data_IF_355922487409
#
_entry.id   IF_355922487409
#
_cell.length_a   1.000
_cell.length_b   1.000
_cell.length_c   1.000
_cell.angle_alpha   90.00
_cell.angle_beta   90.00
_cell.angle_gamma   90.00
#
_symmetry.space_group_name_H-M   'P 1'
#
loop_
_entity.id
_entity.type
_entity.pdbx_description
1 polymer ?
#
# COMPACT_ATOMS: atom_id res chain seq x y z
N UNK A 1 33.49 -13.37 18.80
CA UNK A 1 33.40 -13.25 17.49
C UNK A 1 33.34 -11.58 17.32
N UNK A 2 34.46 -10.93 17.36
CA UNK A 2 34.29 -9.27 17.45
C UNK A 2 34.26 -8.81 16.20
N UNK A 3 32.87 -8.61 15.58
CA UNK A 3 33.04 -7.98 14.50
C UNK A 3 33.42 -6.64 14.37
N UNK A 4 34.16 -6.15 13.03
CA UNK A 4 34.66 -5.00 12.57
C UNK A 4 33.71 -3.67 12.61
N UNK A 5 33.56 -2.65 12.42
CA UNK A 5 32.74 -1.43 12.20
C UNK A 5 31.87 -1.83 11.29
N UNK A 6 32.30 -2.31 9.88
CA UNK A 6 31.77 -3.11 8.76
C UNK A 6 30.64 -3.58 8.99
N UNK A 7 30.71 -4.77 9.91
CA UNK A 7 30.21 -5.73 10.06
C UNK A 7 30.88 -7.39 9.75
N UNK A 8 32.07 -7.05 9.44
CA UNK A 8 32.92 -8.32 8.80
C UNK A 8 34.03 -8.92 10.34
N UNK A 9 34.31 -10.16 10.08
CA UNK A 9 35.58 -11.15 10.74
C UNK A 9 36.55 -10.17 10.40
N UNK A 10 37.30 -9.61 11.74
CA UNK A 10 38.66 -9.63 11.37
C UNK A 10 39.58 -9.99 10.56
N UNK A 11 40.64 -9.33 9.08
CA UNK A 11 41.36 -9.91 8.21
C UNK A 11 40.43 -10.65 6.83
N UNK A 12 39.10 -10.74 7.13
CA UNK A 12 38.25 -10.55 5.81
C UNK A 12 38.63 -8.98 5.01
N UNK A 13 38.84 -9.36 3.77
CA UNK A 13 38.72 -8.07 2.99
C UNK A 13 37.14 -8.32 2.11
N UNK A 14 36.88 -7.32 2.37
CA UNK A 14 35.21 -6.72 2.28
C UNK A 14 34.70 -6.94 0.35
N UNK A 15 35.67 -6.73 -0.47
CA UNK A 15 35.51 -7.18 -2.06
C UNK A 15 35.74 -8.05 -2.35
N UNK A 16 36.27 -9.31 -1.77
CA UNK A 16 36.41 -10.65 -1.54
C UNK A 16 35.51 -11.35 -1.14
N UNK A 17 34.61 -11.06 -0.04
CA UNK A 17 33.87 -11.29 0.69
C UNK A 17 31.94 -11.04 -0.10
N UNK A 18 32.28 -10.10 -0.73
CA UNK A 18 30.99 -9.72 -1.21
C UNK A 18 31.55 -10.58 -2.46
N UNK A 19 32.22 -10.35 -3.23
CA UNK A 19 32.13 -11.53 -4.78
C UNK A 19 31.76 -13.28 -4.05
N UNK A 20 32.11 -13.12 -3.62
CA UNK A 20 31.51 -15.01 -2.62
C UNK A 20 29.97 -14.82 -2.54
N UNK A 21 30.19 -13.97 -1.41
CA UNK A 21 28.27 -13.76 -1.42
C UNK A 21 27.58 -13.75 -2.98
N UNK A 22 27.86 -13.06 -4.14
CA UNK A 22 27.20 -12.48 -5.09
C UNK A 22 27.29 -13.75 -5.88
N UNK A 23 28.64 -14.65 -5.54
CA UNK A 23 28.73 -15.76 -6.48
C UNK A 23 27.72 -16.82 -6.20
N UNK A 24 27.91 -17.24 -4.73
CA UNK A 24 26.62 -17.63 -3.74
C UNK A 24 25.33 -17.65 -4.24
N UNK A 25 24.86 -16.23 -4.38
CA UNK A 25 23.60 -15.65 -5.14
C UNK A 25 23.28 -16.41 -6.46
N UNK A 26 24.03 -15.96 -7.21
CA UNK A 26 23.92 -16.27 -8.82
C UNK A 26 23.84 -17.95 -9.13
N UNK A 27 24.86 -18.10 -8.18
CA UNK A 27 24.58 -20.38 -8.05
C UNK A 27 23.15 -20.75 -7.53
N UNK A 28 22.27 -20.23 -6.53
CA UNK A 28 21.10 -20.25 -6.21
C UNK A 28 20.19 -20.14 -6.91
N UNK A 29 20.23 -18.68 -7.52
CA UNK A 29 19.33 -18.58 -8.57
C UNK A 29 19.05 -19.14 -9.50
N UNK A 30 20.52 -20.05 -10.14
CA UNK A 30 20.56 -20.72 -11.05
C UNK A 30 19.68 -22.06 -10.75
N UNK A 31 19.73 -22.58 -9.50
CA UNK A 31 18.83 -23.42 -8.98
C UNK A 31 17.51 -23.60 -8.76
N UNK A 32 16.57 -22.62 -9.15
CA UNK A 32 15.58 -21.90 -8.61
C UNK A 32 14.55 -22.83 -10.07
N UNK A 33 13.33 -22.90 -9.63
CA UNK A 33 12.48 -23.41 -11.00
C UNK A 33 12.23 -22.32 -12.13
N UNK A 34 12.87 -20.97 -12.33
CA UNK A 34 12.78 -20.26 -13.13
C UNK A 34 13.71 -18.94 -13.04
N UNK A 35 14.80 -19.47 -13.33
CA UNK A 35 16.19 -18.61 -12.86
C UNK A 35 16.10 -17.41 -13.64
N UNK A 36 15.29 -17.32 -14.87
CA UNK A 36 15.71 -15.88 -15.24
C UNK A 36 14.61 -14.59 -14.62
N UNK A 37 13.45 -14.94 -14.15
CA UNK A 37 12.47 -14.81 -13.33
C UNK A 37 12.97 -14.19 -11.95
N UNK A 38 13.60 -15.18 -11.31
CA UNK A 38 13.89 -15.16 -10.14
C UNK A 38 14.99 -14.07 -10.05
N UNK A 39 16.15 -14.28 -10.87
CA UNK A 39 17.06 -13.18 -11.25
C UNK A 39 16.18 -11.28 -11.35
N UNK A 40 15.32 -11.71 -11.95
CA UNK A 40 14.80 -10.09 -12.28
C UNK A 40 14.41 -9.75 -10.86
N UNK A 41 13.74 -10.76 -10.03
CA UNK A 41 13.13 -10.61 -9.09
C UNK A 41 14.06 -10.25 -7.84
N UNK A 42 15.42 -10.99 -7.77
CA UNK A 42 16.65 -9.88 -6.80
C UNK A 42 17.23 -8.93 -7.56
N UNK A 43 17.44 -8.73 -8.52
CA UNK A 43 17.13 -7.34 -9.40
C UNK A 43 16.86 -5.96 -9.20
N UNK A 44 14.93 -6.29 -8.83
CA UNK A 44 14.00 -5.54 -9.12
C UNK A 44 14.24 -4.79 -7.27
N UNK A 45 14.72 -5.76 -6.29
CA UNK A 45 14.90 -5.84 -4.85
C UNK A 45 15.95 -5.03 -4.42
N UNK A 46 17.21 -5.06 -5.32
CA UNK A 46 18.70 -4.62 -5.27
C UNK A 46 18.27 -3.54 -5.65
N UNK A 47 17.38 -2.68 -6.58
CA UNK A 47 17.47 -1.75 -7.26
C UNK A 47 16.69 -0.96 -6.48
N UNK A 48 15.23 -1.55 -5.81
CA UNK A 48 14.76 -0.83 -5.18
C UNK A 48 14.91 -0.46 -3.28
N UNK A 49 15.96 -1.65 -3.11
CA UNK A 49 17.21 -0.88 -1.55
C UNK A 49 18.00 0.00 -1.88
N UNK A 50 18.40 0.36 -3.64
CA UNK A 50 19.09 1.50 -3.50
C UNK A 50 18.44 3.03 -3.63
N UNK A 51 17.27 2.86 -4.00
CA UNK A 51 16.00 3.36 -4.44
C UNK A 51 15.50 4.09 -2.72
N UNK A 52 15.62 3.51 -2.39
CA UNK A 52 15.11 3.54 -0.10
C UNK A 52 15.78 4.22 -0.15
N UNK A 53 17.42 3.85 0.09
CA UNK A 53 18.43 5.05 0.64
C UNK A 53 18.50 6.58 -0.09
N UNK A 54 18.25 6.87 -1.89
CA UNK A 54 18.55 7.79 -2.24
C UNK A 54 17.16 8.58 -2.01
N UNK A 55 16.08 8.01 -1.46
CA UNK A 55 14.76 8.93 -1.30
C UNK A 55 14.76 9.14 -0.15
N UNK A 56 15.17 8.24 1.24
CA UNK A 56 15.68 8.57 2.49
C UNK A 56 17.13 9.81 2.33
N UNK A 57 17.85 10.07 1.37
CA UNK A 57 18.97 10.96 1.56
C UNK A 57 17.51 12.23 1.08
N UNK A 58 17.67 12.29 -0.43
CA UNK A 58 16.99 13.44 -1.01
C UNK A 58 15.62 13.80 -0.33
N UNK A 59 14.77 12.80 0.81
CA UNK A 59 13.53 13.05 1.11
C UNK A 59 12.24 14.03 0.48
N UNK A 60 11.15 13.70 0.74
CA UNK A 60 9.98 14.82 -0.18
C UNK A 60 10.19 16.02 0.61
N UNK A 61 10.23 17.04 -0.40
CA UNK A 61 9.71 18.34 0.19
C UNK A 61 8.75 18.87 0.74
N UNK A 62 9.20 19.23 1.76
CA UNK A 62 7.47 19.30 3.06
C UNK A 62 7.72 20.76 3.53
N UNK A 63 6.87 21.50 3.79
CA UNK A 63 6.82 22.57 4.51
C UNK A 63 5.82 22.56 5.76
N UNK A 64 6.53 22.74 6.73
CA UNK A 64 6.16 22.78 8.02
C UNK A 64 5.04 23.65 8.91
N UNK A 65 5.25 24.39 8.23
CA UNK A 65 4.28 25.84 8.87
C UNK A 65 3.09 25.62 7.56
N UNK A 66 3.21 24.43 6.70
CA UNK A 66 1.83 24.24 6.24
C UNK A 66 1.08 22.91 7.09
N UNK A 67 2.05 21.89 7.32
CA UNK A 67 1.77 21.25 8.04
C UNK A 67 1.10 21.38 9.81
N UNK A 68 1.54 22.59 10.26
CA UNK A 68 1.15 22.84 11.68
C UNK A 68 -0.31 23.67 11.34
N UNK A 69 -0.42 24.67 10.20
CA UNK A 69 -1.84 25.35 10.17
C UNK A 69 -2.44 24.30 10.36
N UNK A 70 -2.50 23.33 9.06
CA UNK A 70 -3.51 22.17 8.78
C UNK A 70 -4.18 21.48 10.25
N UNK A 71 -3.09 21.09 10.87
CA UNK A 71 -3.28 20.41 12.38
C UNK A 71 -4.23 21.37 13.28
N UNK A 72 -3.59 22.84 12.97
CA UNK A 72 -3.89 23.71 14.39
C UNK A 72 -5.80 23.78 13.84
N UNK A 73 -5.93 23.67 12.33
CA UNK A 73 -7.49 24.00 11.83
C UNK A 73 -8.20 23.16 11.98
N UNK A 74 -7.60 21.54 12.39
CA UNK A 74 -8.32 20.59 12.85
C UNK A 74 -8.47 20.29 13.89
N UNK A 75 -7.25 20.44 15.08
CA UNK A 75 -7.41 19.93 16.28
C UNK A 75 -7.33 21.27 17.11
N UNK A 76 -7.38 22.92 16.78
CA UNK A 76 -7.31 23.94 17.43
C UNK A 76 -5.47 23.75 17.92
N UNK A 77 -5.16 24.97 19.08
CA UNK A 77 -4.35 25.48 19.08
C UNK A 77 -3.20 23.83 19.73
N UNK A 78 -1.62 24.22 19.46
CA UNK A 78 -0.98 22.91 19.84
C UNK A 78 -0.83 23.28 21.36
N UNK A 79 -0.92 21.69 21.75
CA UNK A 79 -1.01 21.19 22.83
C UNK A 79 0.49 20.65 23.24
N UNK A 80 0.82 20.88 24.31
CA UNK A 80 1.68 19.78 25.07
C UNK A 80 1.42 17.84 25.06
N UNK A 81 2.53 17.26 24.78
CA UNK A 81 2.20 15.73 24.64
C UNK A 81 1.73 15.55 25.72
N UNK A 82 0.49 14.33 25.15
CA UNK A 82 -0.56 13.77 26.53
C UNK A 82 -1.32 14.86 26.55
N UNK A 83 -1.45 16.14 26.08
CA UNK A 83 -3.29 16.78 26.93
C UNK A 83 -3.50 16.55 25.22
N UNK A 84 -5.03 16.66 25.52
CA UNK A 84 -6.02 16.44 24.50
C UNK A 84 -6.16 17.77 23.51
N UNK A 85 -6.45 17.68 22.10
CA UNK A 85 -6.45 19.15 21.63
C UNK A 85 -8.05 19.33 22.00
N UNK A 86 -8.22 20.84 22.15
CA UNK A 86 -9.64 21.49 21.86
C UNK A 86 -10.80 21.01 21.42
N UNK A 87 -10.41 20.61 20.32
CA UNK A 87 -11.73 19.93 19.19
C UNK A 87 -11.78 18.62 19.49
N UNK A 88 -10.60 17.98 20.32
CA UNK A 88 -10.87 16.65 20.10
C UNK A 88 -11.51 16.17 22.13
N UNK A 89 -11.09 17.40 22.49
CA UNK A 89 -12.20 17.86 24.20
C UNK A 89 -13.74 17.94 24.12
N UNK A 90 -13.63 19.21 22.87
CA UNK A 90 -15.10 19.40 22.69
C UNK A 90 -16.00 17.98 22.04
N UNK A 91 -15.81 17.37 21.18
CA UNK A 91 -16.50 16.23 20.63
C UNK A 91 -16.40 14.92 21.96
N UNK A 92 -15.39 15.07 22.75
CA UNK A 92 -15.64 14.04 23.77
C UNK A 92 -16.68 14.90 25.22
N UNK A 93 -16.73 16.31 24.83
CA UNK A 93 -18.01 16.17 25.55
C UNK A 93 -19.26 16.48 25.36
N UNK A 94 -19.55 16.32 23.78
CA UNK A 94 -20.47 16.14 22.86
C UNK A 94 -20.71 14.89 23.07
N UNK A 95 -20.46 13.77 23.33
CA UNK A 95 -20.27 12.42 23.56
C UNK A 95 -20.57 12.13 24.64
N UNK A 96 -20.23 12.45 25.09
CA UNK A 96 -20.53 12.30 26.59
C UNK A 96 -22.34 13.09 26.71
N UNK A 97 -22.45 14.28 26.90
CA UNK A 97 -23.94 15.14 26.80
C UNK A 97 -24.53 13.84 25.71
N UNK A 98 -24.76 13.21 24.86
CA UNK A 98 -25.63 12.29 23.93
C UNK A 98 -25.26 11.31 24.76
N UNK A 99 -24.46 11.09 25.82
CA UNK A 99 -24.56 9.42 26.40
C UNK A 99 -25.55 9.94 28.28
N UNK A 100 -26.37 10.87 28.22
CA UNK A 100 -26.96 11.71 29.29
C UNK A 100 -26.16 12.12 30.34
N UNK A 101 -24.94 12.47 29.77
CA UNK A 101 -23.87 13.15 30.52
C UNK A 101 -22.88 12.49 31.23
N UNK A 102 -23.22 10.77 31.15
CA UNK A 102 -21.91 10.08 31.29
C UNK A 102 -20.69 10.51 30.67
N UNK A 103 -19.42 9.71 31.59
CA UNK A 103 -18.26 10.04 31.12
C UNK A 103 -18.11 8.94 30.41
N UNK A 104 -17.55 8.76 29.31
CA UNK A 104 -17.18 7.79 28.24
C UNK A 104 -15.96 8.22 27.85
N UNK A 105 -14.74 7.24 27.55
CA UNK A 105 -13.68 7.40 26.78
C UNK A 105 -14.04 7.35 25.57
N UNK A 106 -13.97 7.68 24.85
CA UNK A 106 -14.10 8.06 23.25
C UNK A 106 -12.95 7.20 22.64
N UNK A 107 -11.66 7.04 23.51
CA UNK A 107 -10.57 6.29 22.60
C UNK A 107 -10.42 4.98 23.04
N UNK A 108 -11.51 4.59 24.04
CA UNK A 108 -11.87 3.32 24.71
C UNK A 108 -13.17 2.71 24.18
N UNK A 109 -12.93 1.09 22.93
CA UNK A 109 -13.88 0.97 22.16
C UNK A 109 -14.27 -0.31 23.00
N UNK A 110 -14.15 -0.70 24.33
CA UNK A 110 -15.43 -1.79 25.47
C UNK A 110 -16.06 -0.54 26.06
N UNK A 111 -15.47 1.17 26.54
CA UNK A 111 -16.49 1.74 27.24
C UNK A 111 -17.29 2.42 26.17
N UNK A 112 -16.89 2.83 25.09
CA UNK A 112 -18.09 3.25 23.96
C UNK A 112 -18.91 1.48 23.40
N UNK A 113 -18.44 0.33 23.05
CA UNK A 113 -19.94 -0.42 22.79
C UNK A 113 -20.55 -0.55 24.45
N UNK A 114 -20.34 -0.68 26.09
CA UNK A 114 -21.04 -0.35 27.05
C UNK A 114 -21.86 0.91 27.13
N UNK A 115 -21.35 2.08 26.50
CA UNK A 115 -22.26 2.92 25.71
C UNK A 115 -23.76 3.09 25.45
N UNK A 116 -23.38 2.64 24.40
CA UNK A 116 -24.36 1.99 23.36
C UNK A 116 -25.29 1.10 23.86
N UNK A 117 -24.50 0.07 24.64
CA UNK A 117 -25.32 -1.13 25.03
C UNK A 117 -26.45 -0.41 26.00
N UNK A 118 -25.77 0.15 27.06
CA UNK A 118 -26.29 1.07 27.88
C UNK A 118 -27.62 1.93 27.11
N UNK A 119 -27.80 2.76 26.32
CA UNK A 119 -28.48 2.89 25.82
C UNK A 119 -29.45 2.64 24.99
N UNK A 120 -29.66 1.24 24.80
CA UNK A 120 -30.37 -0.07 24.04
C UNK A 120 -29.96 -0.24 22.64
N UNK A 121 -28.79 0.00 22.30
CA UNK A 121 -28.28 -0.09 20.96
C UNK A 121 -27.10 -0.62 21.59
N UNK A 122 -27.20 -2.46 20.86
CA UNK A 122 -26.58 -3.62 20.52
C UNK A 122 -25.51 -3.37 19.42
N UNK A 123 -24.50 -2.97 19.59
CA UNK A 123 -23.58 -2.99 18.60
C UNK A 123 -22.17 -4.32 18.56
N UNK A 124 -22.06 -4.74 17.30
CA UNK A 124 -20.94 -5.74 17.84
C UNK A 124 -19.81 -5.26 17.37
N UNK A 125 -19.39 -3.59 16.94
CA UNK A 125 -18.05 -3.59 16.93
C UNK A 125 -18.21 -1.26 16.58
N UNK A 126 -16.94 -0.71 17.31
CA UNK A 126 -17.06 0.67 16.98
C UNK A 126 -16.51 0.89 15.11
N UNK A 127 -16.72 -0.02 15.00
CA UNK A 127 -16.00 0.42 13.49
C UNK A 127 -16.98 1.81 12.38
N UNK A 128 -16.34 2.13 11.76
CA UNK A 128 -17.38 3.26 11.21
C UNK A 128 -18.57 3.26 10.59
N UNK A 129 -18.81 1.82 9.76
CA UNK A 129 -19.90 1.33 8.96
C UNK A 129 -20.96 0.65 10.03
N UNK A 130 -20.68 -0.05 10.76
CA UNK A 130 -21.38 -0.78 11.92
C UNK A 130 -22.41 0.85 12.76
N UNK A 131 -21.53 1.70 12.71
CA UNK A 131 -21.64 3.15 13.51
C UNK A 131 -22.80 3.43 13.03
N UNK A 132 -22.71 3.81 11.82
CA UNK A 132 -23.61 4.25 10.63
C UNK A 132 -24.49 4.55 10.70
N UNK A 133 -25.36 3.38 10.76
CA UNK A 133 -26.32 2.43 11.16
C UNK A 133 -27.27 2.59 11.91
N UNK A 134 -26.40 3.11 13.27
CA UNK A 134 -26.74 3.22 14.56
C UNK A 134 -27.92 4.83 14.61
N UNK A 135 -29.16 4.52 15.15
CA UNK A 135 -29.90 5.81 15.51
C UNK A 135 -29.53 6.44 16.82
N UNK A 136 -28.23 7.01 16.90
CA UNK A 136 -27.90 7.80 17.78
C UNK A 136 -27.49 8.68 18.03
N UNK A 137 -27.71 9.86 19.26
CA UNK A 137 -27.37 11.50 18.80
C UNK A 137 -25.72 11.26 18.42
N UNK A 138 -24.93 10.27 19.66
CA UNK A 138 -23.11 10.24 19.89
C UNK A 138 -22.72 10.06 18.95
N UNK A 139 -23.40 8.86 17.71
CA UNK A 139 -22.58 8.53 16.27
C UNK A 139 -21.51 9.54 15.58
N UNK A 140 -22.73 10.31 15.13
CA UNK A 140 -21.53 11.93 14.43
C UNK A 140 -20.49 12.31 15.32
N UNK A 141 -20.64 12.98 16.77
CA UNK A 141 -19.53 13.07 17.43
C UNK A 141 -18.32 12.45 17.66
N UNK A 142 -19.21 10.52 17.67
CA UNK A 142 -17.92 9.92 17.78
C UNK A 142 -16.84 9.43 16.61
N UNK A 143 -18.02 9.47 15.30
CA UNK A 143 -17.28 9.08 13.77
C UNK A 143 -15.91 10.65 13.65
N UNK A 144 -16.52 11.61 13.70
CA UNK A 144 -15.65 13.23 14.11
C UNK A 144 -14.46 13.02 14.84
N UNK A 145 -15.22 12.34 16.41
CA UNK A 145 -13.81 12.01 17.15
C UNK A 145 -12.62 10.97 16.94
N UNK A 146 -13.28 10.17 16.40
CA UNK A 146 -12.08 8.72 15.77
C UNK A 146 -11.06 9.51 14.80
N UNK A 147 -11.87 9.94 13.68
CA UNK A 147 -11.25 10.67 12.49
C UNK A 147 -10.02 12.00 13.20
N UNK A 148 -10.32 12.58 13.93
CA UNK A 148 -9.65 13.54 14.18
C UNK A 148 -8.31 12.80 15.29
N UNK A 149 -9.05 12.12 16.49
CA UNK A 149 -7.82 11.37 16.62
C UNK A 149 -6.98 10.41 16.13
N UNK A 150 -7.23 9.46 15.07
CA UNK A 150 -6.56 9.18 14.15
C UNK A 150 -5.69 10.04 13.33
N UNK A 151 -5.59 11.27 12.75
CA UNK A 151 -4.89 12.49 12.53
C UNK A 151 -3.79 12.96 13.81
N UNK A 152 -4.66 12.73 14.72
CA UNK A 152 -3.34 13.77 15.97
C UNK A 152 -2.23 12.41 16.70
N UNK A 153 -2.99 11.39 16.66
CA UNK A 153 -1.71 10.43 17.06
C UNK A 153 -1.01 9.70 15.94
N UNK A 154 -1.41 9.60 14.89
CA UNK A 154 -0.83 9.18 13.38
C UNK A 154 0.09 9.64 12.82
N UNK A 155 -0.65 10.73 12.67
CA UNK A 155 0.12 12.40 11.81
C UNK A 155 0.02 13.54 12.57
N UNK A 156 0.22 13.70 14.01
CA UNK A 156 0.03 15.33 14.48
C UNK A 156 1.56 15.52 14.90
N UNK A 157 1.70 16.31 15.68
CA UNK A 157 2.71 17.43 15.53
C UNK A 157 4.08 16.45 16.14
N UNK A 158 3.51 15.49 16.74
CA UNK A 158 5.12 14.25 17.20
C UNK A 158 5.37 13.33 16.44
N UNK A 159 4.50 13.21 14.96
CA UNK A 159 4.99 12.43 13.67
C UNK A 159 5.66 13.85 12.80
N UNK A 160 5.72 14.67 12.98
CA UNK A 160 5.86 15.83 12.07
C UNK A 160 7.67 16.20 12.53
N UNK A 161 7.26 15.76 13.98
CA UNK A 161 9.25 15.85 14.90
C UNK A 161 10.28 14.98 14.57
N UNK A 162 9.81 13.84 14.31
CA UNK A 162 10.24 12.62 14.06
C UNK A 162 10.65 12.42 12.43
N UNK A 163 9.78 12.45 11.51
CA UNK A 163 9.73 12.67 10.29
C UNK A 163 10.35 13.74 9.25
N UNK A 164 9.90 14.51 9.49
CA UNK A 164 10.23 16.17 8.88
C UNK A 164 11.33 16.74 9.43
N UNK A 165 12.73 16.92 8.72
CA UNK A 165 13.64 17.20 9.26
C UNK A 165 14.31 18.74 7.84
N UNK A 166 14.80 19.51 8.41
CA UNK A 166 15.64 20.10 7.05
C UNK A 166 14.64 20.63 6.23
N UNK A 167 13.40 20.80 6.40
CA UNK A 167 12.15 20.54 5.50
C UNK A 167 11.72 19.69 4.33
N UNK A 168 12.19 18.37 4.53
CA UNK A 168 12.18 17.63 4.10
C UNK A 168 11.45 16.21 4.85
N UNK A 169 10.26 15.74 4.34
CA UNK A 169 9.71 14.41 4.98
C UNK A 169 10.71 12.92 4.37
N UNK A 170 11.04 12.77 5.10
CA UNK A 170 12.28 10.94 5.33
C UNK A 170 12.07 10.04 6.20
N UNK A 171 10.50 9.40 5.52
CA UNK A 171 10.59 8.36 6.85
C UNK A 171 11.58 7.26 5.95
N UNK A 172 11.48 6.23 7.13
CA UNK A 172 12.59 4.95 7.12
C UNK A 172 12.06 4.06 6.37
N UNK A 173 12.00 3.97 4.95
CA UNK A 173 12.13 2.96 4.38
C UNK A 173 12.78 1.85 4.53
N UNK A 174 11.68 0.57 4.60
CA UNK A 174 11.86 -0.55 4.79
C UNK A 174 11.54 -1.40 3.67
N UNK A 175 12.54 -1.54 2.51
CA UNK A 175 12.37 -2.35 1.44
C UNK A 175 11.87 -4.04 2.00
N UNK A 176 11.12 -4.76 0.92
CA UNK A 176 10.80 -5.83 1.74
C UNK A 176 10.26 -6.05 3.17
N UNK A 177 9.81 -5.24 3.60
CA UNK A 177 9.43 -5.02 4.97
C UNK A 177 8.07 -5.83 5.24
N UNK A 178 7.36 -6.51 4.74
CA UNK A 178 6.14 -7.23 4.52
C UNK A 178 6.51 -8.09 3.72
N UNK A 179 6.17 -9.71 3.93
CA UNK A 179 5.49 -10.98 3.20
C UNK A 179 5.72 -10.86 1.72
N UNK A 180 4.86 -9.75 1.69
CA UNK A 180 4.55 -9.68 0.08
C UNK A 180 5.74 -8.99 -0.47
N UNK A 181 6.67 -8.66 0.02
CA UNK A 181 7.40 -7.71 -0.80
C UNK A 181 7.49 -6.01 -0.85
N UNK A 182 6.11 -6.01 -0.38
CA UNK A 182 5.17 -4.61 -0.31
C UNK A 182 6.44 -3.94 0.61
N UNK A 183 6.89 -2.82 0.56
CA UNK A 183 7.77 -1.54 1.70
C UNK A 183 6.93 -1.09 2.89
N UNK A 184 7.44 -1.46 3.99
CA UNK A 184 7.15 -0.57 5.12
C UNK A 184 7.83 0.54 5.79
N UNK A 185 7.83 1.28 6.44
CA UNK A 185 8.41 1.92 7.40
C UNK A 185 8.49 1.31 9.09
N UNK A 186 10.26 1.81 9.14
CA UNK A 186 10.76 1.80 10.87
C UNK A 186 9.46 2.72 11.44
N UNK A 187 9.09 2.60 12.81
CA UNK A 187 8.54 3.28 13.53
C UNK A 187 7.03 3.41 13.27
N UNK A 188 6.39 2.66 12.32
CA UNK A 188 4.87 2.92 12.32
C UNK A 188 4.56 4.39 11.34
N UNK A 189 3.89 4.30 10.83
CA UNK A 189 2.81 5.39 10.12
C UNK A 189 3.60 6.63 9.15
N UNK A 190 4.64 5.85 8.95
CA UNK A 190 5.57 6.98 8.04
C UNK A 190 5.54 6.78 5.92
N UNK A 191 4.07 5.53 5.90
CA UNK A 191 4.62 5.50 4.35
C UNK A 191 3.29 6.31 4.18
N UNK A 192 1.99 6.74 5.06
CA UNK A 192 0.61 6.73 4.75
C UNK A 192 0.75 8.05 5.36
N UNK A 193 0.60 9.32 3.82
CA UNK A 193 0.61 10.23 4.36
C UNK A 193 -0.92 10.76 4.19
N UNK A 194 -1.93 11.26 4.65
CA UNK A 194 -3.06 11.38 4.96
C UNK A 194 -4.00 12.08 4.10
N UNK A 195 -4.54 12.31 2.79
CA UNK A 195 -5.13 13.64 1.89
C UNK A 195 -5.25 15.04 3.15
N UNK A 196 -5.67 14.97 3.95
CA UNK A 196 -5.46 16.35 4.66
C UNK A 196 -3.82 17.07 4.33
N UNK A 197 -3.08 16.26 5.35
CA UNK A 197 -1.78 16.58 4.97
C UNK A 197 -0.90 16.60 4.12
N UNK A 198 -1.43 15.86 2.65
CA UNK A 198 -0.91 16.05 1.23
C UNK A 198 -0.80 17.54 0.82
N UNK A 199 -1.14 18.49 1.26
CA UNK A 199 -0.71 19.86 1.07
C UNK A 199 0.56 20.80 2.15
N UNK A 200 1.21 19.77 2.80
CA UNK A 200 1.94 20.11 3.15
C UNK A 200 3.27 19.37 2.65
N UNK A 201 3.26 18.52 1.81
CA UNK A 201 4.55 18.39 0.74
C UNK A 201 3.98 19.47 -0.84
N UNK A 202 5.04 20.02 -0.58
CA UNK A 202 5.35 21.19 -1.82
C UNK A 202 6.69 21.00 -2.23
N UNK A 203 6.72 21.26 -3.55
CA UNK A 203 7.98 21.17 -4.25
C UNK A 203 8.66 22.45 -3.43
N UNK A 204 10.28 22.56 -4.26
CA UNK A 204 10.84 23.58 -3.96
C UNK A 204 10.27 24.72 -4.63
N UNK A 205 11.16 25.85 -4.74
CA UNK A 205 10.99 26.91 -5.67
C UNK A 205 11.53 26.63 -7.66
N UNK A 206 10.93 26.89 -8.42
CA UNK A 206 11.49 26.40 -9.22
C UNK A 206 11.27 24.60 -10.09
N UNK A 207 10.92 23.81 -9.31
CA UNK A 207 10.46 22.53 -9.21
C UNK A 207 8.97 22.17 -9.23
N UNK A 208 8.64 20.96 -9.39
CA UNK A 208 7.10 20.51 -9.61
C UNK A 208 7.74 18.96 -8.51
N UNK A 209 6.41 18.41 -8.19
CA UNK A 209 5.77 17.12 -8.02
C UNK A 209 5.60 16.55 -9.78
N UNK A 210 6.14 15.90 -9.56
CA UNK A 210 5.43 14.73 -10.72
C UNK A 210 5.23 13.58 -10.18
N UNK A 211 3.66 13.38 -9.90
CA UNK A 211 3.16 12.29 -8.53
C UNK A 211 3.04 11.43 -9.79
N UNK A 212 3.03 10.05 -9.70
CA UNK A 212 2.48 8.90 -10.61
C UNK A 212 1.38 7.67 -9.91
N UNK A 213 0.43 7.51 -9.74
CA UNK A 213 -0.59 6.48 -9.15
C UNK A 213 -0.98 5.44 -10.25
N UNK A 214 -0.71 4.02 -10.11
CA UNK A 214 -0.79 3.09 -10.81
C UNK A 214 -2.50 2.48 -10.63
N UNK A 215 -3.10 3.14 -11.34
CA UNK A 215 -4.59 2.39 -11.48
C UNK A 215 -5.15 1.13 -11.11
N UNK A 216 -5.89 0.76 -10.38
CA UNK A 216 -5.92 -0.68 -10.37
C UNK A 216 -4.94 -1.79 -10.45
N UNK A 217 -4.00 -1.50 -10.20
CA UNK A 217 -2.63 -2.37 -10.18
C UNK A 217 -3.17 -3.59 -9.76
N UNK A 218 -3.78 -4.44 -8.96
CA UNK A 218 -3.96 -5.57 -8.13
C UNK A 218 -5.39 -6.14 -8.81
N UNK A 219 -6.03 -6.00 -9.59
CA UNK A 219 -6.63 -6.59 -10.92
C UNK A 219 -6.16 -6.88 -12.15
N UNK A 220 -5.61 -5.96 -12.22
CA UNK A 220 -4.74 -5.83 -13.99
C UNK A 220 -3.84 -7.12 -13.82
N UNK A 221 -3.39 -7.11 -12.86
CA UNK A 221 -2.20 -8.15 -12.51
C UNK A 221 -2.89 -9.16 -12.25
N UNK A 222 -3.78 -9.70 -11.79
CA UNK A 222 -4.64 -11.23 -11.51
C UNK A 222 -5.39 -10.98 -13.48
N UNK A 223 -5.16 -10.32 -14.24
CA UNK A 223 -5.86 -10.52 -15.29
C UNK A 223 -4.22 -11.03 -16.41
N UNK A 224 -3.43 -9.87 -16.13
CA UNK A 224 -2.05 -10.67 -16.62
C UNK A 224 -1.54 -12.27 -16.38
N UNK A 225 -1.93 -12.41 -14.85
CA UNK A 225 -1.06 -13.78 -14.35
C UNK A 225 -2.06 -14.79 -14.20
N UNK A 226 -3.10 -14.57 -14.49
CA UNK A 226 -4.26 -15.47 -14.96
C UNK A 226 -4.41 -15.99 -16.45
N UNK A 227 -4.36 -14.72 -17.30
CA UNK A 227 -4.38 -15.25 -18.43
C UNK A 227 -6.06 -15.05 -18.74
N UNK A 228 -6.66 -15.09 -18.36
CA UNK A 228 -8.61 -14.63 -18.30
C UNK A 228 -8.49 -14.15 -19.34
N UNK A 229 -9.03 -14.49 -21.05
CA UNK A 229 -9.79 -13.43 -22.10
C UNK A 229 -10.47 -12.48 -21.48
N UNK A 230 -11.30 -12.78 -20.81
CA UNK A 230 -12.48 -11.82 -20.57
C UNK A 230 -11.85 -10.84 -19.48
N UNK A 231 -10.82 -11.11 -18.56
CA UNK A 231 -11.11 -10.21 -17.67
C UNK A 231 -9.33 -9.21 -18.16
N UNK A 232 -9.06 -9.56 -19.52
CA UNK A 232 -7.75 -9.40 -20.28
C UNK A 232 -8.14 -8.23 -20.97
N UNK A 233 -9.50 -8.25 -21.57
CA UNK A 233 -10.27 -7.54 -22.45
C UNK A 233 -11.03 -6.54 -21.75
N UNK A 234 -11.22 -6.52 -20.08
CA UNK A 234 -12.01 -6.07 -19.37
C UNK A 234 -10.21 -4.46 -18.70
N UNK A 235 -9.24 -5.08 -18.72
CA UNK A 235 -8.62 -4.75 -17.79
C UNK A 235 -7.91 -3.82 -19.47
N UNK A 236 -8.34 -3.54 -20.55
CA UNK A 236 -7.51 -2.56 -21.63
C UNK A 236 -8.74 -1.43 -21.39
N UNK A 237 -9.35 -1.47 -20.79
CA UNK A 237 -10.47 -0.22 -20.07
C UNK A 237 -9.81 0.67 -19.27
N UNK A 238 -10.23 1.60 -19.23
CA UNK A 238 -9.04 2.59 -18.32
C UNK A 238 -9.86 2.45 -17.06
N UNK A 239 -11.25 2.26 -16.93
CA UNK A 239 -12.01 1.66 -15.72
C UNK A 239 -12.23 0.42 -15.94
N UNK A 240 -11.46 -0.96 -15.26
CA UNK A 240 -11.57 -2.08 -14.78
C UNK A 240 -12.87 -2.51 -14.01
N UNK A 241 -13.11 -2.14 -13.09
CA UNK A 241 -14.49 -2.30 -12.40
C UNK A 241 -15.64 -2.02 -13.53
N UNK A 242 -15.49 -0.78 -13.91
CA UNK A 242 -16.82 -0.65 -14.91
C UNK A 242 -17.22 -1.47 -16.26
N UNK A 243 -15.76 -2.11 -16.88
CA UNK A 243 -16.03 -2.60 -17.80
C UNK A 243 -16.28 -4.46 -17.32
N UNK A 244 -15.98 -4.82 -15.93
CA UNK A 244 -16.13 -5.95 -15.95
C UNK A 244 -17.72 -5.71 -15.48
N UNK A 245 -18.19 -4.48 -15.11
CA UNK A 245 -19.67 -4.31 -14.13
C UNK A 245 -20.69 -4.19 -15.81
N UNK A 246 -20.20 -3.83 -16.35
CA UNK A 246 -20.91 -3.97 -18.14
C UNK A 246 -21.17 -5.51 -18.54
N UNK A 247 -19.75 -6.04 -18.44
CA UNK A 247 -20.30 -7.18 -18.97
C UNK A 247 -20.68 -8.38 -17.68
N UNK A 248 -20.62 -7.93 -16.74
CA UNK A 248 -21.15 -9.11 -15.94
C UNK A 248 -22.08 -8.52 -14.79
N UNK A 249 -22.29 -7.32 -14.51
CA UNK A 249 -23.23 -6.90 -13.73
C UNK A 249 -24.35 -6.38 -14.02
N UNK A 250 -24.61 -6.24 -15.19
CA UNK A 250 -25.43 -5.14 -16.09
C UNK A 250 -25.09 -3.83 -15.61
N UNK A 251 -23.78 -3.18 -16.05
CA UNK A 251 -23.63 -1.84 -15.13
C UNK A 251 -22.95 -1.50 -13.50
N UNK A 252 -23.81 -2.56 -12.95
CA UNK A 252 -23.28 -2.35 -11.43
C UNK A 252 -21.93 -2.33 -11.36
N UNK A 253 -21.09 -1.46 -11.22
CA UNK A 253 -19.21 -1.27 -10.82
C UNK A 253 -19.80 -1.49 -9.49
N UNK A 254 -20.10 -1.21 -8.62
CA UNK A 254 -19.88 -1.36 -6.86
C UNK A 254 -20.38 -2.37 -6.85
N UNK A 255 -20.54 -3.75 -7.55
CA UNK A 255 -20.78 -4.74 -7.41
C UNK A 255 -19.71 -5.54 -7.53
N UNK A 256 -19.56 -4.89 -9.07
CA UNK A 256 -18.34 -6.01 -9.62
C UNK A 256 -17.14 -5.35 -8.77
N UNK A 257 -16.85 -4.55 -8.52
CA UNK A 257 -15.41 -3.73 -7.16
C UNK A 257 -15.57 -4.88 -6.18
N UNK A 258 -17.03 -4.97 -5.71
CA UNK A 258 -16.85 -5.50 -4.39
C UNK A 258 -16.93 -7.60 -4.39
N UNK A 259 -17.61 -7.45 -5.76
CA UNK A 259 -16.97 -9.15 -6.30
C UNK A 259 -15.39 -9.19 -6.45
N UNK A 260 -14.24 -8.54 -7.25
CA UNK A 260 -13.46 -8.74 -7.31
C UNK A 260 -12.78 -8.96 -6.25
N UNK A 261 -12.17 -7.54 -5.58
CA UNK A 261 -11.77 -7.53 -4.30
C UNK A 261 -12.20 -8.46 -3.03
N UNK A 262 -13.21 -9.26 -3.09
CA UNK A 262 -13.65 -10.31 -2.44
C UNK A 262 -13.25 -11.69 -3.05
N UNK A 263 -13.14 -11.69 -4.27
CA UNK A 263 -12.43 -12.88 -4.46
C UNK A 263 -10.71 -12.82 -4.69
N UNK A 264 -10.20 -11.64 -4.20
CA UNK A 264 -8.51 -11.55 -3.99
C UNK A 264 -8.51 -11.60 -2.40
N UNK A 265 -9.33 -11.09 -2.18
CA UNK A 265 -8.92 -11.50 -0.66
C UNK A 265 -8.89 -12.04 0.48
N UNK A 266 -10.53 -12.83 -0.50
CA UNK A 266 -10.92 -14.31 0.21
C UNK A 266 -11.85 -13.97 1.24
N UNK A 267 -12.69 -12.77 0.89
CA UNK A 267 -13.62 -12.21 1.52
C UNK A 267 -15.52 -13.01 0.89
N UNK A 268 -15.13 -14.41 1.06
CA UNK A 268 -15.88 -15.33 0.25
C UNK A 268 -17.72 -15.23 1.06
N UNK A 269 -18.09 -14.33 2.26
CA UNK A 269 -19.23 -14.23 3.09
C UNK A 269 -19.87 -13.04 2.50
N UNK A 270 -20.86 -12.79 3.13
CA UNK A 270 -21.95 -11.62 2.83
C UNK A 270 -22.39 -11.06 1.52
N UNK A 271 -22.00 -9.71 1.58
CA UNK A 271 -22.58 -9.27 0.26
C UNK A 271 -21.43 -9.43 -0.93
N UNK A 272 -20.38 -10.39 -0.77
CA UNK A 272 -19.45 -10.86 -1.63
C UNK A 272 -19.75 -12.08 -2.45
N UNK A 273 -20.84 -13.50 -1.78
CA UNK A 273 -21.10 -14.51 -1.95
C UNK A 273 -21.73 -14.56 -3.47
N UNK A 274 -22.76 -13.39 -4.09
CA UNK A 274 -23.74 -13.63 -4.52
C UNK A 274 -22.74 -12.88 -6.37
N UNK A 275 -21.80 -11.87 -5.56
CA UNK A 275 -20.91 -11.45 -6.95
C UNK A 275 -19.52 -12.54 -7.35
N UNK A 276 -19.25 -12.92 -6.36
CA UNK A 276 -18.34 -13.94 -6.26
C UNK A 276 -18.74 -15.46 -7.84
N UNK A 277 -19.99 -15.70 -7.24
CA UNK A 277 -20.68 -16.55 -8.08
C UNK A 277 -20.93 -16.01 -10.00
N UNK A 278 -20.87 -14.94 -9.91
CA UNK A 278 -21.07 -14.16 -11.30
C UNK A 278 -19.68 -14.65 -11.85
N UNK A 279 -18.61 -14.37 -11.00
CA UNK A 279 -17.11 -14.05 -11.56
C UNK A 279 -16.75 -14.75 -11.94
N UNK A 280 -17.15 -16.00 -10.89
CA UNK A 280 -17.14 -17.64 -11.86
C UNK A 280 -17.27 -18.20 -13.02
N UNK A 281 -18.52 -17.59 -13.27
CA UNK A 281 -18.92 -18.08 -14.45
C UNK A 281 -18.43 -17.09 -15.86
N UNK A 282 -17.97 -16.01 -15.44
CA UNK A 282 -17.64 -15.11 -16.36
C UNK A 282 -15.82 -14.99 -16.88
N UNK A 283 -15.28 -15.37 -15.58
CA UNK A 283 -13.78 -15.45 -15.71
C UNK A 283 -13.23 -16.81 -14.53
N UNK A 284 -13.16 -17.76 -15.56
CA UNK A 284 -12.74 -19.09 -14.84
C UNK A 284 -11.48 -19.06 -14.53
N UNK A 285 -10.39 -18.57 -15.48
CA UNK A 285 -9.39 -19.13 -15.44
C UNK A 285 -8.41 -18.05 -14.30
N UNK A 286 -9.07 -16.48 -13.83
CA UNK A 286 -9.17 -15.78 -12.76
C UNK A 286 -9.50 -16.33 -11.60
N UNK A 287 -10.42 -16.90 -11.53
CA UNK A 287 -11.07 -17.43 -9.92
C UNK A 287 -10.09 -18.36 -9.74
N UNK A 288 -9.74 -19.74 -10.73
CA UNK A 288 -8.90 -20.97 -10.95
C UNK A 288 -7.64 -20.75 -10.02
N UNK A 289 -7.30 -19.29 -10.98
CA UNK A 289 -5.56 -19.01 -10.34
C UNK A 289 -5.85 -18.93 -8.58
N UNK A 290 -6.89 -17.87 -7.93
CA UNK A 290 -7.23 -17.63 -6.66
C UNK A 290 -7.79 -18.78 -6.12
N UNK A 291 -7.57 -19.58 -6.27
CA UNK A 291 -8.79 -21.14 -5.84
C UNK A 291 -7.63 -22.02 -5.36
N UNK A 292 -6.66 -21.91 -6.82
CA UNK A 292 -5.34 -23.00 -6.60
C UNK A 292 -4.16 -22.62 -5.36
N UNK A 293 -3.79 -21.35 -5.59
CA UNK A 293 -3.27 -20.94 -4.48
C UNK A 293 -4.05 -20.71 -3.25
N UNK A 294 -5.54 -20.68 -3.20
CA UNK A 294 -5.95 -21.18 -1.54
C UNK A 294 -5.47 -22.46 -0.98
N UNK A 295 -6.02 -23.67 -2.24
CA UNK A 295 -5.81 -25.04 -1.84
C UNK A 295 -4.63 -25.05 -1.83
N UNK A 296 -3.59 -24.91 -2.33
CA UNK A 296 -2.20 -25.00 -1.61
C UNK A 296 -1.76 -24.72 -0.40
N UNK A 297 -2.31 -23.67 0.09
CA UNK A 297 -1.97 -22.96 0.89
C UNK A 297 -2.57 -23.98 2.32
N UNK A 298 -3.35 -24.20 1.97
CA UNK A 298 -4.83 -25.08 2.90
C UNK A 298 -4.09 -26.48 3.37
N UNK A 299 -3.19 -26.85 2.53
CA UNK A 299 -2.53 -28.11 2.41
C UNK A 299 -0.77 -28.02 2.70
N UNK A 300 -0.77 -26.75 3.51
CA UNK A 300 0.77 -26.09 3.57
C UNK A 300 1.67 -26.22 2.57
N UNK A 301 1.69 -26.32 1.23
CA UNK A 301 2.01 -26.26 0.11
C UNK A 301 2.52 -24.62 0.12
N UNK A 302 4.08 -24.60 -0.81
CA UNK A 302 4.45 -23.31 -0.79
C UNK A 302 3.51 -22.82 -2.43
N UNK A 303 3.69 -21.47 -1.78
CA UNK A 303 2.93 -20.04 -3.03
C UNK A 303 3.97 -19.86 -2.82
N UNK A 304 3.78 -19.03 -4.67
CA UNK A 304 5.05 -18.20 -5.15
C UNK A 304 4.10 -17.25 -6.38
N UNK A 305 4.85 -16.06 -6.04
CA UNK A 305 4.56 -14.87 -6.72
C UNK A 305 4.66 -15.13 -8.53
N UNK A 306 4.89 -14.36 -9.02
CA UNK A 306 4.86 -14.49 -10.49
C UNK A 306 6.68 -14.29 -10.79
N UNK A 307 7.37 -13.83 -10.57
CA UNK A 307 8.88 -13.61 -9.97
C UNK A 307 9.74 -14.42 -9.64
N UNK A 308 8.56 -15.56 -8.58
CA UNK A 308 8.97 -16.21 -8.02
C UNK A 308 9.47 -16.00 -6.51
N UNK A 309 8.94 -14.79 -5.54
CA UNK A 309 8.62 -14.69 -4.21
C UNK A 309 8.06 -15.41 -3.63
N UNK A 310 8.68 -16.53 -2.68
CA UNK A 310 7.43 -17.48 -2.21
C UNK A 310 7.61 -17.19 -0.71
N UNK A 311 6.24 -17.52 -0.68
CA UNK A 311 5.34 -17.47 0.39
C UNK A 311 5.95 -17.73 1.64
N UNK A 312 5.85 -17.30 2.88
CA UNK A 312 6.56 -17.67 3.93
C UNK A 312 5.98 -19.40 4.30
N UNK A 313 6.33 -20.09 4.96
CA UNK A 313 5.69 -21.79 5.03
C UNK A 313 4.42 -21.26 6.56
N UNK A 314 3.61 -22.46 6.09
CA UNK A 314 2.75 -22.10 7.69
C UNK A 314 3.83 -22.89 9.10
N UNK A 315 3.18 -22.36 10.10
CA UNK A 315 4.35 -22.69 10.83
C UNK A 315 4.25 -24.43 11.65
N UNK A 316 3.32 -24.71 11.34
CA UNK A 316 2.33 -26.10 11.63
C UNK A 316 1.82 -26.66 10.52
N UNK A 317 2.24 -28.53 10.59
CA UNK A 317 0.92 -28.92 9.50
C UNK A 317 -0.55 -28.90 9.76
N UNK A 318 -0.92 -28.38 8.99
CA UNK A 318 -2.41 -27.87 9.12
C UNK A 318 -3.08 -28.66 8.47
N UNK A 319 -4.21 -29.05 9.26
CA UNK A 319 -5.05 -30.53 9.19
C UNK A 319 -6.30 -29.48 7.90
N UNK A 320 -5.90 -29.90 6.82
CA UNK A 320 -7.31 -29.66 5.68
C UNK A 320 -8.77 -29.39 6.15
N UNK A 321 -9.55 -28.40 5.64
CA UNK A 321 -10.61 -27.74 6.44
C UNK A 321 -11.13 -27.33 7.50
N UNK A 322 -9.87 -27.33 8.57
CA UNK A 322 -9.65 -26.42 9.71
C UNK A 322 -9.98 -25.21 9.50
N UNK A 323 -10.11 -24.09 9.95
CA UNK A 323 -10.27 -22.63 10.19
C UNK A 323 -9.16 -22.19 10.37
N UNK A 324 -7.85 -23.13 10.24
CA UNK A 324 -6.53 -22.21 10.23
C UNK A 324 -6.17 -22.67 9.29
N UNK A 325 -6.14 -23.70 8.50
CA UNK A 325 -6.47 -23.99 7.04
C UNK A 325 -6.41 -22.97 6.20
N UNK A 326 -8.36 -23.08 6.36
CA UNK A 326 -8.76 -21.86 5.87
C UNK A 326 -8.18 -20.62 5.67
N UNK A 327 -7.79 -19.85 7.56
CA UNK A 327 -6.83 -18.70 6.72
C UNK A 327 -5.74 -18.66 6.44
N UNK A 328 -4.98 -19.83 6.32
CA UNK A 328 -3.87 -20.03 5.60
C UNK A 328 -4.27 -19.61 4.05
N UNK A 329 -5.50 -20.38 3.41
CA UNK A 329 -5.68 -20.21 2.49
C UNK A 329 -6.21 -19.39 1.80
N UNK A 330 -7.14 -18.54 2.64
CA UNK A 330 -7.33 -16.80 2.23
C UNK A 330 -6.10 -16.21 2.12
N UNK A 331 -4.94 -16.44 3.22
CA UNK A 331 -3.49 -15.68 2.95
C UNK A 331 -2.71 -15.97 1.77
N UNK A 332 -2.75 -16.88 1.11
CA UNK A 332 -1.67 -17.56 -0.07
C UNK A 332 -2.51 -17.09 -0.94
N UNK A 333 -3.85 -17.15 -0.67
CA UNK A 333 -4.73 -16.31 -1.98
C UNK A 333 -4.55 -14.64 -2.58
N UNK A 334 -4.21 -14.35 -1.39
CA UNK A 334 -4.20 -13.07 -1.13
C UNK A 334 -2.84 -12.40 -1.76
N UNK A 335 -1.89 -13.39 -1.43
CA UNK A 335 -0.40 -12.96 -1.11
C UNK A 335 -0.01 -13.11 -2.58
N UNK A 336 -0.56 -14.05 -4.07
CA UNK A 336 0.19 -14.74 -5.07
C UNK A 336 -0.24 -12.84 -6.01
N UNK A 337 -1.35 -11.97 -5.71
CA UNK A 337 -1.50 -10.86 -6.65
C UNK A 337 -0.75 -9.85 -6.25
N UNK A 338 -0.70 -9.53 -4.59
CA UNK A 338 0.33 -8.79 -4.04
C UNK A 338 1.85 -8.69 -3.86
N UNK A 339 1.66 -9.68 -4.10
CA UNK A 339 3.22 -10.06 -4.24
C UNK A 339 3.85 -9.69 -5.79
N UNK A 340 3.26 -10.44 -6.32
CA UNK A 340 3.22 -9.62 -8.01
C UNK A 340 2.93 -8.74 -8.51
N UNK A 341 1.78 -7.63 -7.62
CA UNK A 341 1.83 -6.00 -7.63
C UNK A 341 3.42 -5.75 -7.28
N UNK A 342 3.98 -5.74 -6.06
CA UNK A 342 5.14 -5.81 -5.45
C UNK A 342 5.85 -5.95 -6.61
N UNK A 343 6.32 -7.02 -7.21
CA UNK A 343 7.21 -7.12 -8.22
C UNK A 343 6.96 -6.15 -9.40
N UNK A 344 6.13 -6.05 -10.11
CA UNK A 344 6.13 -4.98 -11.19
C UNK A 344 6.10 -3.80 -10.32
N UNK A 345 5.49 -2.99 -9.04
CA UNK A 345 5.72 -1.98 -8.69
C UNK A 345 7.57 -1.25 -8.45
N UNK A 346 8.31 -2.82 -7.89
CA UNK A 346 9.65 -2.26 -7.63
C UNK A 346 10.22 -2.07 -9.55
N UNK A 347 9.41 -3.07 -10.61
CA UNK A 347 10.57 -2.97 -11.81
C UNK A 347 9.90 -1.70 -12.22
N UNK A 348 9.01 -1.22 -11.76
CA UNK A 348 8.70 0.53 -12.28
C UNK A 348 9.63 1.53 -11.90
N UNK A 349 9.53 1.11 -10.23
CA UNK A 349 10.33 2.17 -9.65
C UNK A 349 12.01 1.87 -9.81
N UNK A 350 12.86 1.33 -10.73
CA UNK A 350 13.67 0.75 -10.75
C UNK A 350 14.33 1.59 -12.20
N UNK A 351 13.06 0.94 -13.17
CA UNK A 351 12.97 1.23 -14.47
C UNK A 351 13.25 3.02 -14.78
N UNK A 352 12.16 3.51 -13.41
CA UNK A 352 11.86 5.11 -13.55
C UNK A 352 13.26 5.62 -12.72
N UNK A 353 14.09 5.08 -12.07
CA UNK A 353 15.01 5.03 -11.24
C UNK A 353 16.32 5.49 -12.53
N UNK A 354 16.63 4.41 -13.39
CA UNK A 354 17.67 4.16 -14.41
C UNK A 354 16.97 5.40 -15.47
N UNK A 355 15.49 5.54 -15.51
CA UNK A 355 15.69 6.98 -16.37
C UNK A 355 15.98 8.01 -16.31
N UNK A 356 15.69 8.27 -14.99
CA UNK A 356 16.24 9.50 -14.15
C UNK A 356 17.21 9.84 -14.40
N UNK A 357 18.50 9.33 -14.51
CA UNK A 357 20.12 9.50 -14.71
C UNK A 357 20.05 10.91 -15.09
N UNK A 358 19.48 11.21 -16.32
CA UNK A 358 19.93 12.02 -17.41
C UNK A 358 19.25 13.21 -17.14
N UNK A 359 18.29 13.10 -16.03
CA UNK A 359 18.18 14.64 -16.09
C UNK A 359 17.92 15.19 -14.62
N UNK A 360 19.17 15.75 -15.25
CA UNK A 360 19.65 16.69 -13.85
C UNK A 360 18.79 17.30 -12.74
N UNK A 361 18.92 17.53 -11.85
CA UNK A 361 17.47 17.98 -10.59
C UNK A 361 16.60 17.01 -10.52
N UNK A 362 16.35 16.36 -11.02
CA UNK A 362 15.43 14.93 -11.21
C UNK A 362 15.76 13.90 -9.95
N UNK A 363 14.82 13.94 -8.88
CA UNK A 363 14.94 12.78 -7.86
C UNK A 363 13.80 12.28 -7.63
N UNK A 364 14.20 10.53 -7.40
CA UNK A 364 12.79 9.71 -6.45
C UNK A 364 12.69 10.82 -5.16
N UNK A 365 11.83 10.57 -4.47
CA UNK A 365 11.54 11.45 -3.08
C UNK A 365 10.65 10.53 -2.34
N UNK A 366 9.51 9.94 -3.23
CA UNK A 366 8.51 9.26 -2.49
C UNK A 366 8.02 8.06 -3.10
N UNK A 367 7.90 6.50 -2.33
CA UNK A 367 7.64 5.70 -3.30
C UNK A 367 6.50 4.84 -1.67
N UNK A 368 4.79 4.62 -2.66
CA UNK A 368 4.35 3.79 -1.61
C UNK A 368 3.43 3.18 -2.23
N UNK A 369 4.00 1.84 -2.50
CA UNK A 369 2.92 0.58 -3.35
C UNK A 369 2.94 1.15 -4.42
N UNK A 370 1.81 1.29 -5.10
CA UNK A 370 1.36 2.11 -6.44
C UNK A 370 1.78 3.24 -7.06
N UNK A 371 1.89 4.27 -5.86
CA UNK A 371 2.41 5.32 -6.44
C UNK A 371 4.10 5.73 -6.03
N UNK A 372 4.07 6.45 -6.81
CA UNK A 372 5.74 7.25 -6.94
C UNK A 372 5.77 9.36 -7.31
N UNK A 373 6.48 9.36 -6.61
CA UNK A 373 6.69 11.03 -6.70
C UNK A 373 8.19 11.73 -6.72
N UNK A 374 8.33 12.01 -7.40
CA UNK A 374 9.74 12.58 -8.26
C UNK A 374 9.55 14.28 -8.38
N UNK A 375 11.00 14.65 -7.26
CA UNK A 375 10.87 16.20 -7.30
C UNK A 375 11.41 16.17 -8.64
N UNK A 376 11.39 17.30 -9.58
CA UNK A 376 11.92 17.96 -10.86
C UNK A 376 11.97 19.22 -10.72
N UNK A 377 12.89 19.50 -11.94
CA UNK A 377 13.00 21.10 -12.27
C UNK A 377 11.74 21.60 -12.94
N UNK A 378 11.42 22.25 -12.78
CA UNK A 378 9.44 22.95 -13.54
C UNK A 378 9.80 22.41 -15.13
N UNK A 379 11.18 22.93 -15.78
CA UNK A 379 11.03 22.88 -17.51
C UNK A 379 10.90 21.64 -17.60
N UNK A 380 11.13 20.33 -16.79
CA UNK A 380 12.01 19.02 -17.35
C UNK A 380 10.87 17.97 -16.71
N UNK A 381 9.49 18.31 -16.47
CA UNK A 381 8.20 17.99 -15.40
C UNK A 381 7.95 16.94 -16.94
N UNK A 382 7.71 17.43 -17.75
CA UNK A 382 6.84 16.62 -18.91
C UNK A 382 8.16 15.30 -19.11
N UNK A 383 8.74 16.00 -19.45
CA UNK A 383 10.46 14.61 -19.61
C UNK A 383 10.59 13.38 -18.46
N UNK A 384 10.31 13.89 -17.42
CA UNK A 384 10.01 13.13 -15.86
C UNK A 384 8.66 12.56 -16.30
N UNK A 385 7.61 12.74 -16.53
CA UNK A 385 6.23 11.93 -16.91
C UNK A 385 6.41 10.81 -18.05
N UNK A 386 7.28 11.23 -18.76
CA UNK A 386 7.64 10.06 -19.61
C UNK A 386 8.08 9.31 -19.60
N UNK A 387 9.56 9.45 -18.68
CA UNK A 387 10.21 8.53 -18.08
C UNK A 387 8.90 7.61 -17.72
N UNK A 388 8.23 8.22 -16.55
CA UNK A 388 7.52 7.02 -15.83
C UNK A 388 6.24 6.27 -16.02
N UNK A 389 6.03 6.94 -17.45
CA UNK A 389 5.11 5.97 -17.98
C UNK A 389 5.57 5.24 -18.99
N UNK A 390 6.88 5.53 -19.50
CA UNK A 390 7.69 4.14 -20.21
C UNK A 390 7.98 3.20 -19.31
N UNK A 391 8.64 3.82 -18.04
CA UNK A 391 9.06 2.74 -17.37
C UNK A 391 7.67 1.85 -16.83
N UNK A 392 6.77 1.91 -16.55
CA UNK A 392 5.75 1.11 -16.36
C UNK A 392 5.18 0.68 -17.63
N UNK A 393 5.31 1.11 -18.24
CA UNK A 393 4.96 -0.06 -19.99
C UNK A 393 5.91 -0.83 -19.96
N UNK A 394 7.27 -0.61 -19.76
CA UNK A 394 8.29 -1.71 -19.72
C UNK A 394 8.60 -2.35 -18.39
N UNK A 395 8.12 -2.24 -17.21
CA UNK A 395 7.48 -2.96 -16.75
C UNK A 395 6.87 -4.59 -16.66
N UNK A 396 5.53 -3.62 -17.36
CA UNK A 396 5.03 -5.01 -17.81
C UNK A 396 5.05 -5.58 -18.68
N UNK A 397 5.68 -5.29 -19.72
CA UNK A 397 6.58 -6.15 -20.99
C UNK A 397 7.51 -6.79 -20.60
N UNK A 398 8.50 -6.31 -19.12
CA UNK A 398 9.26 -7.32 -18.75
C UNK A 398 8.78 -8.27 -17.72
N UNK A 399 7.92 -8.15 -16.95
CA UNK A 399 7.16 -9.67 -15.96
C UNK A 399 6.35 -10.72 -17.21
N UNK A 400 5.72 -9.90 -17.95
CA UNK A 400 4.76 -10.73 -18.80
C UNK A 400 4.94 -10.59 -20.21
N UNK A 401 5.99 -10.37 -20.33
CA UNK A 401 6.05 -10.26 -22.13
C UNK A 401 5.24 -9.28 -22.99
N UNK A 402 6.00 -9.75 -24.40
CA UNK A 402 4.62 -8.44 -25.56
C UNK A 402 3.49 -8.48 -25.47
N UNK A 403 2.51 -7.71 -25.31
CA UNK A 403 1.36 -8.06 -25.13
C UNK A 403 0.72 -8.05 -23.65
N UNK A 404 1.52 -7.52 -22.51
CA UNK A 404 1.57 -7.29 -21.30
C UNK A 404 0.24 -6.76 -20.81
N UNK A 405 -0.61 -6.78 -19.82
CA UNK A 405 -2.13 -5.69 -19.69
C UNK A 405 -1.64 -4.71 -19.34
N UNK A 406 -2.18 -3.72 -20.02
CA UNK A 406 -1.71 -2.30 -19.90
C UNK A 406 -1.95 -1.71 -18.39
N UNK A 407 -1.19 -0.98 -17.50
CA UNK A 407 -1.04 -0.27 -16.38
C UNK A 407 -1.50 1.32 -16.52
N UNK A 408 -2.76 1.83 -16.61
CA UNK A 408 -2.44 3.42 -16.65
C UNK A 408 -2.21 3.72 -15.64
N UNK A 409 -1.48 4.88 -15.54
CA UNK A 409 -0.75 5.68 -14.60
C UNK A 409 -1.71 6.97 -14.99
N UNK A 410 -2.32 7.72 -13.64
CA UNK A 410 -2.59 8.86 -13.89
C UNK A 410 -1.65 9.69 -12.99
N UNK A 411 -0.82 10.63 -13.97
CA UNK A 411 0.21 11.19 -13.79
C UNK A 411 0.29 12.97 -13.99
N UNK A 412 0.72 13.54 -12.68
CA UNK A 412 0.25 14.77 -12.63
C UNK A 412 1.55 15.56 -12.57
N UNK A 413 1.94 16.94 -13.16
CA UNK A 413 3.35 17.63 -12.51
C UNK A 413 2.55 18.54 -11.46
N UNK A 414 2.80 19.29 -10.01
CA UNK A 414 2.09 19.71 -9.56
C UNK A 414 2.71 20.48 -8.40
N UNK A 415 2.46 21.68 -7.89
CA UNK A 415 3.79 22.25 -6.88
C UNK A 415 3.04 21.57 -5.38
N UNK A 416 2.11 21.20 -5.26
CA UNK A 416 1.49 21.01 -4.12
C UNK A 416 0.92 19.73 -4.57
N UNK A 417 1.50 18.40 -3.44
CA UNK A 417 0.97 17.05 -3.50
C UNK A 417 -0.42 16.63 -3.53
N UNK A 418 -1.32 17.98 -2.75
CA UNK A 418 -2.20 17.94 -3.00
C UNK A 418 -3.50 18.22 -4.01
N UNK A 419 -3.04 18.58 -4.84
CA UNK A 419 -3.22 18.88 -6.46
C UNK A 419 -3.30 17.85 -7.05
N UNK A 420 -2.38 16.60 -7.01
CA UNK A 420 -2.32 15.61 -7.61
C UNK A 420 -3.42 14.49 -7.84
N UNK A 421 -4.51 15.14 -7.56
CA UNK A 421 -6.01 13.85 -7.66
C UNK A 421 -6.23 13.77 -6.11
#
# INVERSE_FOLDING_TARGET
>A
FTSAPDGFPAGVDPVTAHAGVYADQLRRIAGTGDPRRFALLVAAESAGALAAVEMSAAGLPWRNDAHARTLEDLLGPRTPVGVRPARLAELAAQINAAFGGRTVNPDSPAEVLAAFAAAGHDVESTRSWVLRDVAHPAVTPLLAYKKLARVHSANGWAWQERWVREGRFRPGFVPGGVVSGRWATRGGGGLQIPRQLKGAAVADPDHLLVVADAGQLEPRLLAALSGDPGMRAAADAEDLYAAIAVRSFRGDRARAKIGLLGAMYGQVGGQAAAPLAVLRDHYPAALRLLEDAAHTGERSGLVRSHLGRTCPPARDDLEPGTPAARARGRFTRNFVVQATAAEWALSWLALTRAGLVGIRGAALVFFVHDELVVHSPQGRAEEVAEVVRAAAARSGALLFGPGAVPVPLDVAAVRSYADAG
#
